data_IF_721604828537
#
_entry.id   IF_721604828537
#
_cell.length_a   1.000
_cell.length_b   1.000
_cell.length_c   1.000
_cell.angle_alpha   90.00
_cell.angle_beta   90.00
_cell.angle_gamma   90.00
#
_symmetry.space_group_name_H-M   'P 1'
#
loop_
_entity.id
_entity.type
_entity.pdbx_description
1 polymer ?
#
# COMPACT_ATOMS: atom_id res chain seq x y z
N UNK A 1 -3.45 -5.13 8.90
CA UNK A 1 -3.87 -4.25 9.92
C UNK A 1 -3.75 -4.72 11.08
N UNK A 2 -4.08 -3.87 11.79
CA UNK A 2 -3.30 -3.73 13.50
C UNK A 2 -4.60 -3.54 14.51
N UNK A 3 -4.59 -4.46 15.55
CA UNK A 3 -5.40 -4.07 16.79
C UNK A 3 -5.03 -3.17 17.68
N UNK A 4 -5.17 -1.87 17.92
CA UNK A 4 -4.80 -1.31 18.87
C UNK A 4 -3.92 -1.60 19.85
N UNK A 5 -4.82 -2.41 20.52
CA UNK A 5 -4.62 -2.68 22.12
C UNK A 5 -3.77 -3.82 22.72
N UNK A 6 -3.86 -4.72 21.35
CA UNK A 6 -3.02 -5.54 21.54
C UNK A 6 -1.76 -5.66 20.65
N UNK A 7 -2.13 -5.14 19.43
CA UNK A 7 -0.55 -4.96 18.41
C UNK A 7 -0.82 -6.16 17.51
N UNK A 8 -1.54 -6.92 17.59
CA UNK A 8 -2.03 -8.05 16.59
C UNK A 8 -1.89 -7.62 15.59
N UNK A 9 -1.85 -8.37 14.32
CA UNK A 9 -1.91 -7.71 13.39
C UNK A 9 -2.26 -8.78 11.57
N UNK A 10 -3.12 -8.45 11.27
CA UNK A 10 -3.78 -9.17 10.08
C UNK A 10 -3.80 -9.13 8.81
N UNK A 11 -3.33 -10.03 7.78
CA UNK A 11 -3.36 -9.46 5.64
C UNK A 11 -4.65 -10.29 5.77
N UNK A 12 -5.59 -8.86 5.05
CA UNK A 12 -6.64 -8.93 4.47
C UNK A 12 -7.02 -7.76 3.54
N UNK A 13 -7.61 -8.64 2.53
CA UNK A 13 -7.97 -8.18 1.05
C UNK A 13 -9.36 -7.19 1.12
N UNK A 14 -8.82 -5.92 1.84
CA UNK A 14 -9.80 -4.93 2.84
C UNK A 14 -10.57 -4.16 1.67
N UNK A 15 -12.07 -3.86 1.47
CA UNK A 15 -12.51 -3.40 0.91
C UNK A 15 -12.66 -2.14 1.10
N UNK A 16 -12.98 -0.98 0.25
CA UNK A 16 -12.76 0.49 0.64
C UNK A 16 -14.07 0.95 1.51
N UNK A 17 -14.06 1.91 2.39
CA UNK A 17 -15.04 2.24 2.88
C UNK A 17 -15.39 1.20 4.59
N UNK A 18 -15.03 0.03 4.26
CA UNK A 18 -15.61 -0.93 4.89
C UNK A 18 -14.92 -1.29 6.87
N UNK A 19 -15.51 -1.14 7.97
CA UNK A 19 -14.81 -1.15 8.99
C UNK A 19 -14.73 -2.34 9.58
N UNK A 20 -13.61 -3.62 9.63
CA UNK A 20 -12.89 -4.43 10.45
C UNK A 20 -13.14 -4.61 11.51
N UNK A 21 -13.81 -5.36 12.54
CA UNK A 21 -13.18 -5.15 13.70
C UNK A 21 -12.28 -6.50 13.77
N UNK A 22 -11.62 -6.49 15.14
CA UNK A 22 -10.48 -7.93 15.88
C UNK A 22 -11.77 -8.95 16.78
N UNK A 23 -11.50 -9.95 15.89
CA UNK A 23 -12.94 -10.45 16.70
C UNK A 23 -12.51 -11.10 18.32
N UNK A 24 -11.39 -10.61 18.92
CA UNK A 24 -11.19 -11.53 20.11
C UNK A 24 -11.72 -9.83 21.40
N UNK A 25 -11.27 -8.83 20.23
CA UNK A 25 -11.52 -7.68 21.29
C UNK A 25 -12.26 -6.79 20.93
N UNK A 26 -13.00 -7.03 19.54
CA UNK A 26 -13.93 -6.32 19.32
C UNK A 26 -14.13 -4.21 18.60
N UNK A 27 -12.36 -4.27 19.19
CA UNK A 27 -11.65 -3.11 18.74
C UNK A 27 -11.78 -2.90 17.38
N UNK A 28 -11.24 -1.42 16.25
CA UNK A 28 -11.42 -1.27 14.88
C UNK A 28 -10.68 -1.81 15.10
N UNK A 29 -9.90 -2.06 13.66
CA UNK A 29 -8.57 -2.33 12.83
C UNK A 29 -7.80 -1.26 12.43
N UNK A 30 -7.07 -1.37 12.39
CA UNK A 30 -6.42 0.02 12.23
C UNK A 30 -5.71 -0.26 10.47
N UNK A 31 -5.27 0.53 9.91
CA UNK A 31 -4.54 -0.19 7.63
C UNK A 31 -3.08 0.76 8.83
N UNK A 32 -2.65 -0.23 8.96
CA UNK A 32 -0.93 0.16 9.33
C UNK A 32 -0.03 -0.11 8.16
N UNK A 33 -0.65 -0.68 6.34
CA UNK A 33 0.31 -0.98 5.47
C UNK A 33 -0.73 -1.72 4.41
N UNK A 34 -0.32 -1.49 3.38
CA UNK A 34 -0.61 -2.28 2.45
C UNK A 34 0.34 -2.93 0.84
N UNK A 35 -0.04 -3.88 0.66
CA UNK A 35 1.13 -4.98 0.03
C UNK A 35 0.65 -4.43 -1.57
N UNK A 36 1.86 -4.31 -1.88
CA UNK A 36 1.68 -3.75 -2.97
C UNK A 36 1.84 -4.51 -4.59
N UNK A 37 1.82 -4.71 -5.73
CA UNK A 37 1.01 -3.91 -5.92
C UNK A 37 -0.53 -4.09 -5.71
N UNK A 38 -0.92 -2.68 -5.22
CA UNK A 38 -2.76 -2.85 -5.10
C UNK A 38 -3.56 -3.19 -6.23
N UNK A 39 -4.30 -3.80 -6.20
CA UNK A 39 -5.27 -4.19 -7.63
C UNK A 39 -6.71 -3.14 -7.44
N UNK A 40 -7.04 -2.32 -8.00
CA UNK A 40 -6.91 -2.06 -9.75
C UNK A 40 -4.97 -1.63 -10.16
N UNK A 41 -4.12 -1.73 -10.52
CA UNK A 41 -2.98 -0.90 -10.64
C UNK A 41 -2.75 -0.87 -11.81
N UNK A 42 -2.63 0.70 -12.13
CA UNK A 42 -2.48 0.98 -13.80
C UNK A 42 -1.36 0.66 -14.25
N UNK A 43 -0.12 -0.08 -13.41
CA UNK A 43 1.22 -0.41 -14.08
C UNK A 43 0.65 -1.85 -14.95
N UNK A 44 1.33 -1.80 -15.78
CA UNK A 44 1.25 -3.03 -16.61
C UNK A 44 2.76 -4.01 -16.38
N UNK A 45 3.59 -2.88 -15.95
CA UNK A 45 4.98 -3.57 -15.96
C UNK A 45 5.20 -5.12 -14.46
N UNK A 46 5.74 -5.72 -14.91
CA UNK A 46 6.07 -6.80 -13.37
C UNK A 46 6.31 -6.36 -12.45
N UNK A 47 6.34 -6.71 -11.11
CA UNK A 47 6.86 -6.20 -9.73
C UNK A 47 7.91 -6.53 -9.91
N UNK A 48 9.16 -6.16 -10.55
CA UNK A 48 10.44 -6.21 -10.49
C UNK A 48 11.55 -5.61 -10.37
N UNK A 49 12.51 -5.20 -9.76
CA UNK A 49 13.52 -4.52 -9.34
C UNK A 49 13.98 -3.92 -10.66
N UNK A 50 13.81 -4.28 -11.95
CA UNK A 50 14.14 -3.35 -12.94
C UNK A 50 13.04 -2.79 -13.51
N UNK A 51 12.09 -2.89 -13.35
CA UNK A 51 10.51 -1.92 -13.78
C UNK A 51 10.29 -1.53 -12.17
N UNK A 52 11.41 -1.11 -10.92
CA UNK A 52 11.03 0.28 -9.96
C UNK A 52 11.67 1.23 -9.75
N UNK A 53 11.61 2.54 -9.51
CA UNK A 53 12.01 3.16 -9.21
C UNK A 53 11.47 3.92 -7.81
N UNK A 54 12.79 4.74 -7.02
CA UNK A 54 12.58 4.84 -6.02
C UNK A 54 11.68 6.24 -6.06
N UNK A 55 10.62 6.70 -5.55
CA UNK A 55 9.72 7.82 -4.87
C UNK A 55 10.68 9.12 -4.59
N UNK A 56 10.68 9.64 -4.87
CA UNK A 56 11.55 10.90 -4.64
C UNK A 56 11.27 11.68 -3.28
N UNK A 57 9.73 11.52 -2.88
CA UNK A 57 9.21 12.17 -1.53
C UNK A 57 8.64 11.32 -0.28
N UNK A 58 9.05 10.26 -0.49
CA UNK A 58 8.63 8.61 0.68
C UNK A 58 9.77 7.48 0.28
N UNK A 59 10.91 7.96 -0.36
CA UNK A 59 11.88 6.76 -0.64
C UNK A 59 11.05 5.04 -0.79
N UNK A 60 10.01 5.30 -1.11
CA UNK A 60 9.16 3.97 -1.30
C UNK A 60 9.42 3.42 -2.64
N UNK A 61 9.01 2.42 -2.86
CA UNK A 61 9.56 1.71 -4.58
C UNK A 61 7.67 1.90 -5.46
N UNK A 62 8.42 2.12 -6.23
CA UNK A 62 6.91 2.68 -7.10
C UNK A 62 7.25 1.87 -8.59
N UNK A 63 6.21 1.53 -9.51
CA UNK A 63 6.64 1.22 -10.77
C UNK A 63 6.71 2.18 -11.97
N UNK A 64 7.74 2.18 -12.68
CA UNK A 64 8.24 3.08 -13.37
C UNK A 64 7.77 3.84 -14.15
N UNK A 65 6.87 2.76 -15.20
CA UNK A 65 4.87 3.24 -16.08
C UNK A 65 3.79 4.09 -15.00
N UNK A 66 4.08 4.36 -13.55
CA UNK A 66 3.36 5.62 -12.73
C UNK A 66 4.23 6.49 -12.99
N UNK A 67 2.99 7.51 -13.28
CA UNK A 67 3.47 9.11 -12.72
C UNK A 67 2.71 9.52 -11.31
N UNK A 68 2.23 8.70 -10.76
CA UNK A 68 1.96 8.86 -9.36
C UNK A 68 1.90 7.51 -8.69
N UNK A 69 2.76 7.80 -6.99
CA UNK A 69 3.26 6.91 -5.82
C UNK A 69 2.43 6.28 -5.62
N UNK A 70 2.52 4.95 -5.80
CA UNK A 70 1.08 4.11 -4.99
C UNK A 70 0.64 4.14 -3.58
N UNK A 71 2.06 4.54 -3.18
CA UNK A 71 2.18 4.47 -1.50
C UNK A 71 1.83 6.00 -0.94
N UNK A 72 2.09 6.90 -1.41
CA UNK A 72 2.22 8.08 -1.02
C UNK A 72 1.17 9.05 -1.53
N UNK A 73 0.93 8.92 -3.15
CA UNK A 73 -0.13 9.21 -4.01
C UNK A 73 0.47 10.68 -4.65
N UNK A 74 1.57 10.83 -4.08
CA UNK A 74 2.30 12.08 -5.32
C UNK A 74 3.03 11.96 -6.03
N UNK A 75 2.27 12.83 -6.82
CA UNK A 75 3.30 13.15 -8.84
C UNK A 75 4.37 12.81 -8.06
N UNK A 76 5.36 12.04 -9.34
CA UNK A 76 6.61 11.63 -9.49
C UNK A 76 7.56 12.35 -10.68
N UNK A 77 8.41 12.88 -10.56
CA UNK A 77 9.22 13.60 -11.90
C UNK A 77 9.30 12.32 -13.13
N UNK A 78 9.91 13.03 -13.94
CA UNK A 78 10.75 11.91 -15.56
C UNK A 78 11.45 11.13 -14.74
N UNK A 79 11.31 10.16 -15.47
CA UNK A 79 12.60 9.51 -15.11
C UNK A 79 13.73 9.91 -15.91
N UNK A 80 15.16 9.61 -14.71
CA UNK A 80 16.11 9.91 -15.37
C UNK A 80 16.86 9.24 -15.67
#
# INVERSE_FOLDING_TARGET
>A
MRTPSTGREVFIAAEPGKTYLDRDTGEQLEVVGKVLPLPPSKSQLPWAVENLRFCPWCDQMAQKDLNECPTCERRMGPLQ
#
